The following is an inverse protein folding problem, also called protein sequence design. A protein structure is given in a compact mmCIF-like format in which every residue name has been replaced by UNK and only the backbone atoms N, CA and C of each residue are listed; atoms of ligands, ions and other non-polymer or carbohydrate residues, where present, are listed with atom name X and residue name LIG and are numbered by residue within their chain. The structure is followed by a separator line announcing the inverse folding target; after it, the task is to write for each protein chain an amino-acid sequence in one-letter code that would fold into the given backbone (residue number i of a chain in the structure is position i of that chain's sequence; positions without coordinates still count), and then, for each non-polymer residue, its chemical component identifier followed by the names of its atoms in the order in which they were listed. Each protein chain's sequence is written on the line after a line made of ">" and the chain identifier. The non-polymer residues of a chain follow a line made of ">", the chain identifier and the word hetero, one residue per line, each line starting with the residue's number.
data_IF_980902481945
#
_entry.id   IF_980902481945
#
_cell.length_a   1.000
_cell.length_b   1.000
_cell.length_c   1.000
_cell.angle_alpha   90.00
_cell.angle_beta   90.00
_cell.angle_gamma   90.00
#
_symmetry.space_group_name_H-M   'P 1'
#
loop_
_entity.id
_entity.type
_entity.pdbx_description
1 polymer ?
#
# COMPACT_ATOMS: atom_id res chain seq x y z
N UNK A 1 -38.41 -40.76 5.75
CA UNK A 1 -38.73 -39.72 6.65
C UNK A 1 -36.45 -39.29 7.14
N UNK A 2 -36.44 -40.18 8.33
CA UNK A 2 -34.77 -39.82 8.36
C UNK A 2 -34.05 -39.47 7.67
N UNK A 3 -34.18 -40.28 6.29
CA UNK A 3 -32.84 -40.59 4.86
C UNK A 3 -32.92 -39.11 4.03
N UNK A 4 -34.24 -38.12 4.50
CA UNK A 4 -34.60 -37.19 4.06
C UNK A 4 -33.61 -35.45 5.10
N UNK A 5 -33.41 -35.96 5.85
CA UNK A 5 -32.54 -34.94 6.74
C UNK A 5 -31.72 -35.31 7.47
N UNK A 6 -31.00 -36.40 6.90
CA UNK A 6 -29.45 -36.58 6.13
C UNK A 6 -29.27 -36.26 5.27
N UNK A 7 -29.76 -36.09 4.12
CA UNK A 7 -29.71 -35.76 2.45
C UNK A 7 -29.93 -34.14 3.24
N UNK A 8 -30.14 -33.30 3.87
CA UNK A 8 -29.96 -31.85 3.55
C UNK A 8 -29.44 -31.56 4.21
N UNK A 9 -28.53 -32.16 5.77
CA UNK A 9 -27.63 -31.85 6.22
C UNK A 9 -26.14 -32.24 5.74
N UNK A 10 -26.22 -33.07 4.76
CA UNK A 10 -25.25 -33.26 4.22
C UNK A 10 -25.11 -32.11 2.74
N UNK A 11 -26.40 -31.92 1.98
CA UNK A 11 -26.07 -31.00 1.11
C UNK A 11 -25.95 -29.17 1.66
N UNK A 12 -26.35 -29.24 2.88
CA UNK A 12 -25.62 -27.31 3.31
C UNK A 12 -24.33 -27.78 3.85
N UNK A 13 -23.62 -28.86 4.04
CA UNK A 13 -22.13 -29.23 4.63
C UNK A 13 -21.65 -28.90 3.52
N UNK A 14 -21.60 -29.56 2.24
CA UNK A 14 -21.29 -29.27 1.29
C UNK A 14 -21.09 -27.85 0.87
N UNK A 15 -22.12 -27.53 0.59
CA UNK A 15 -22.59 -26.22 0.08
C UNK A 15 -21.66 -24.69 1.16
N UNK A 16 -21.39 -25.35 2.89
CA UNK A 16 -20.32 -24.28 3.40
C UNK A 16 -19.05 -24.51 3.37
N UNK A 17 -18.88 -25.94 2.86
CA UNK A 17 -17.75 -26.05 2.63
C UNK A 17 -17.18 -25.64 1.18
N UNK A 18 -18.08 -25.80 0.32
CA UNK A 18 -17.55 -24.85 -1.16
C UNK A 18 -17.59 -23.52 -1.04
N UNK A 19 -18.22 -22.87 0.31
CA UNK A 19 -18.09 -21.71 0.41
C UNK A 19 -16.51 -20.93 0.75
N UNK A 20 -16.49 -21.86 1.87
CA UNK A 20 -14.76 -21.89 2.50
C UNK A 20 -13.37 -22.20 1.76
N UNK A 21 -13.96 -23.20 0.69
CA UNK A 21 -12.40 -23.65 -0.65
C UNK A 21 -12.66 -21.98 -1.67
N UNK A 22 -13.82 -21.75 -1.59
CA UNK A 22 -14.18 -20.50 -2.38
C UNK A 22 -13.13 -18.87 -2.48
N UNK A 23 -13.28 -18.82 -0.73
CA UNK A 23 -13.14 -18.28 -0.27
C UNK A 23 -11.92 -18.27 0.02
N UNK A 24 -11.05 -18.96 0.61
CA UNK A 24 -9.69 -19.60 1.24
C UNK A 24 -8.60 -19.32 -0.62
N UNK A 25 -9.17 -20.04 -1.78
CA UNK A 25 -9.00 -19.60 -3.26
C UNK A 25 -8.47 -18.25 -3.27
N UNK A 26 -9.63 -17.19 -3.10
CA UNK A 26 -9.72 -16.11 -3.04
C UNK A 26 -8.37 -15.11 -2.49
N UNK A 27 -8.43 -15.64 -1.37
CA UNK A 27 -7.63 -15.09 -0.55
C UNK A 27 -6.17 -15.63 -0.76
N UNK A 28 -6.02 -16.81 -1.16
CA UNK A 28 -4.33 -17.16 -1.86
C UNK A 28 -4.23 -16.72 -3.17
N UNK A 29 -4.74 -15.90 -3.98
CA UNK A 29 -4.74 -15.43 -5.26
C UNK A 29 -4.80 -13.85 -4.91
N UNK A 30 -5.30 -13.18 -3.85
CA UNK A 30 -5.20 -12.03 -3.71
C UNK A 30 -3.81 -11.79 -2.46
N UNK A 31 -3.51 -12.62 -1.95
CA UNK A 31 -2.04 -12.70 -1.37
C UNK A 31 -1.30 -12.91 -2.09
N UNK A 32 -1.05 -13.61 -3.09
CA UNK A 32 0.06 -13.61 -4.02
C UNK A 32 0.53 -12.45 -4.79
N UNK A 33 -0.69 -11.42 -4.90
CA UNK A 33 -0.72 -9.97 -5.67
C UNK A 33 -0.31 -8.94 -5.57
N UNK A 34 -0.36 -8.87 -3.72
CA UNK A 34 0.03 -7.73 -2.57
C UNK A 34 1.78 -7.68 -3.62
N UNK A 35 1.96 -6.50 -3.24
CA UNK A 35 3.74 -5.83 -3.52
C UNK A 35 4.42 -6.80 -2.49
N UNK A 36 4.24 -6.80 -1.45
CA UNK A 36 4.57 -7.32 0.13
C UNK A 36 4.71 -9.00 -0.05
N UNK A 37 4.20 -9.73 -0.97
CA UNK A 37 3.92 -11.19 -0.71
C UNK A 37 5.17 -11.47 -1.62
N UNK A 38 5.77 -10.57 -2.95
CA UNK A 38 6.81 -11.55 -3.61
C UNK A 38 7.96 -11.54 -2.82
N UNK A 39 8.12 -10.91 -1.14
CA UNK A 39 9.49 -11.26 -0.36
C UNK A 39 8.53 -11.70 0.63
N UNK A 40 8.05 -11.64 0.66
CA UNK A 40 6.99 -12.91 2.00
C UNK A 40 6.30 -13.97 1.59
N UNK A 41 6.61 -15.17 1.32
CA UNK A 41 6.06 -16.22 0.94
C UNK A 41 4.01 -15.86 0.95
N UNK A 42 3.25 -16.24 0.19
CA UNK A 42 1.91 -16.11 0.49
C UNK A 42 1.23 -16.96 1.58
N UNK A 43 1.99 -18.00 1.77
CA UNK A 43 1.37 -19.01 2.55
C UNK A 43 1.85 -18.55 4.59
N UNK A 44 2.59 -17.73 4.47
CA UNK A 44 2.95 -16.80 6.07
C UNK A 44 1.93 -15.56 6.30
N UNK A 45 0.78 -15.52 5.64
CA UNK A 45 -0.06 -14.11 5.54
C UNK A 45 -1.20 -14.82 6.07
N UNK A 46 -1.43 -14.37 7.57
CA UNK A 46 -3.14 -14.54 8.00
C UNK A 46 -4.22 -13.95 7.10
N UNK A 47 -4.92 -14.60 6.77
CA UNK A 47 -6.36 -13.84 5.98
C UNK A 47 -6.80 -12.28 6.86
N UNK A 48 -6.46 -11.97 8.20
CA UNK A 48 -6.89 -10.80 8.41
C UNK A 48 -5.99 -9.67 8.24
N UNK A 49 -4.35 -10.17 8.32
CA UNK A 49 -3.46 -9.18 7.64
C UNK A 49 -3.09 -9.27 6.32
N UNK A 50 -3.76 -10.19 5.58
CA UNK A 50 -4.14 -9.94 3.83
C UNK A 50 -4.89 -9.13 3.52
N UNK A 51 -6.44 -9.05 4.38
CA UNK A 51 -7.15 -7.97 4.18
C UNK A 51 -6.20 -6.32 4.51
N UNK A 52 -5.56 -6.06 6.03
CA UNK A 52 -5.27 -5.04 6.58
C UNK A 52 -4.09 -4.40 5.54
N UNK A 53 -3.68 -5.52 4.61
CA UNK A 53 -2.07 -4.98 4.10
C UNK A 53 -2.60 -4.66 2.77
N UNK A 54 -4.12 -5.12 1.83
CA UNK A 54 -4.79 -4.79 1.13
C UNK A 54 -5.11 -2.96 0.96
N UNK A 55 -6.32 -3.25 2.02
CA UNK A 55 -6.60 -1.78 2.69
C UNK A 55 -5.40 -0.85 2.34
N UNK A 56 -4.39 -1.22 3.20
CA UNK A 56 -3.66 0.09 3.89
C UNK A 56 -2.62 -0.16 2.13
N UNK A 57 -2.62 -0.75 0.98
CA UNK A 57 -1.65 -0.67 -0.06
C UNK A 57 -2.61 0.45 -1.04
N UNK A 58 -3.92 -0.15 -0.99
CA UNK A 58 -5.14 0.86 -1.85
C UNK A 58 -4.73 2.46 -1.54
N UNK A 59 -4.94 2.78 0.23
CA UNK A 59 -4.72 3.97 0.61
C UNK A 59 -3.31 4.84 0.04
N UNK A 60 -2.43 3.79 0.56
CA UNK A 60 -1.25 4.26 0.02
C UNK A 60 -0.95 4.73 -1.19
N UNK A 61 -1.38 3.84 -2.39
CA UNK A 61 -1.49 4.03 -3.37
C UNK A 61 -2.21 5.40 -4.10
N UNK A 62 -3.42 5.64 -3.59
CA UNK A 62 -4.34 6.77 -3.55
C UNK A 62 -3.13 8.03 -3.04
N UNK A 63 -3.23 7.75 -2.10
CA UNK A 63 -2.18 8.90 -1.13
C UNK A 63 -1.03 9.10 -2.62
N UNK A 64 -0.30 8.27 -2.32
CA UNK A 64 0.74 8.41 -3.28
C UNK A 64 0.68 9.27 -4.73
N UNK A 65 -0.91 8.65 -5.62
CA UNK A 65 -1.04 9.76 -6.82
C UNK A 65 -1.53 10.70 -6.53
N UNK A 66 -2.42 10.96 -5.47
CA UNK A 66 -3.40 12.44 -5.32
C UNK A 66 -2.12 13.37 -3.90
N UNK A 67 -1.72 12.70 -3.69
CA UNK A 67 -1.23 13.54 -2.38
C UNK A 67 -0.37 14.91 -3.13
N UNK A 68 0.20 16.29 -2.29
CA UNK A 68 0.38 17.09 -2.68
C UNK A 68 1.80 17.53 -1.78
N UNK A 69 3.14 16.82 -2.42
CA UNK A 69 3.41 16.58 -4.07
C UNK A 69 3.65 15.26 -4.20
N UNK A 70 3.06 14.99 -5.48
CA UNK A 70 2.78 13.47 -5.84
C UNK A 70 3.91 12.92 -5.90
N UNK A 71 3.84 11.99 -5.01
CA UNK A 71 5.00 10.42 -4.55
C UNK A 71 5.27 9.49 -6.11
N UNK A 72 4.66 9.96 -6.44
CA UNK A 72 4.71 9.90 -7.91
C UNK A 72 5.33 10.43 -8.68
N UNK A 73 6.35 11.16 -8.03
CA UNK A 73 7.95 11.75 -9.02
C UNK A 73 7.68 11.30 -10.50
N UNK A 74 6.95 12.25 -10.82
CA UNK A 74 7.45 12.04 -12.73
C UNK A 74 8.74 12.95 -12.69
N UNK A 75 9.69 12.16 -13.45
CA UNK A 75 10.67 12.08 -14.00
C UNK A 75 11.21 13.63 -14.53
N UNK A 76 9.92 14.86 -14.59
CA UNK A 76 10.00 15.95 -14.83
C UNK A 76 10.41 16.95 -14.00
N UNK A 77 11.93 16.83 -14.04
CA UNK A 77 13.08 17.63 -13.92
C UNK A 77 12.67 18.82 -15.13
N UNK A 78 12.08 18.79 -15.68
CA UNK A 78 11.82 20.01 -17.16
C UNK A 78 10.64 20.96 -17.22
N UNK A 79 10.41 20.84 -16.08
CA UNK A 79 9.30 22.12 -15.87
C UNK A 79 9.63 23.45 -14.29
N UNK A 80 10.50 22.94 -13.98
CA UNK A 80 10.66 24.02 -13.07
C UNK A 80 10.57 25.52 -13.87
N UNK A 81 9.64 26.23 -13.83
CA UNK A 81 10.02 27.44 -14.08
C UNK A 81 11.03 28.07 -14.16
N UNK A 82 11.58 29.26 -14.62
CA UNK A 82 12.97 29.52 -14.34
C UNK A 82 13.41 31.08 -13.48
N UNK A 83 12.11 30.65 -12.54
CA UNK A 83 12.65 31.84 -11.27
C UNK A 83 12.58 31.23 -10.00
N UNK A 84 13.30 30.00 -9.67
CA UNK A 84 13.54 29.29 -8.60
C UNK A 84 14.96 29.47 -7.97
N UNK A 85 15.37 30.75 -8.06
CA UNK A 85 17.09 30.68 -7.27
C UNK A 85 17.28 29.95 -6.68
N UNK A 86 16.37 29.44 -5.54
CA UNK A 86 16.74 28.48 -4.24
C UNK A 86 17.47 27.21 -5.24
N UNK A 87 17.10 26.69 -6.35
CA UNK A 87 17.28 25.74 -6.88
C UNK A 87 18.78 25.54 -7.40
N UNK A 88 18.95 26.63 -7.88
CA UNK A 88 20.47 26.88 -8.35
C UNK A 88 21.52 26.92 -7.36
N UNK A 89 21.28 27.71 -6.43
CA UNK A 89 21.91 27.91 -5.15
C UNK A 89 22.09 26.66 -4.51
N UNK A 90 20.99 25.21 -4.47
CA UNK A 90 21.23 24.10 -4.43
C UNK A 90 21.97 23.13 -5.22
N UNK A 91 21.98 23.46 -6.30
CA UNK A 91 22.68 22.79 -7.28
C UNK A 91 24.87 23.40 -7.49
N UNK A 92 24.73 24.14 -7.17
CA UNK A 92 26.26 25.08 -7.24
C UNK A 92 27.18 24.78 -5.90
N UNK A 93 26.59 24.18 -4.78
CA UNK A 93 27.11 24.20 -3.59
C UNK A 93 27.07 22.59 -3.04
N UNK A 94 28.06 21.87 -3.85
CA UNK A 94 28.06 20.07 -4.12
C UNK A 94 29.15 19.97 -2.41
N UNK A 95 28.52 20.57 -1.44
CA UNK A 95 28.94 20.21 0.22
C UNK A 95 28.41 20.60 1.16
N UNK A 96 26.69 19.62 0.56
CA UNK A 96 26.02 19.54 1.51
C UNK A 96 25.54 18.22 1.90
N UNK A 97 27.29 17.11 2.66
CA UNK A 97 27.49 16.16 3.36
C UNK A 97 26.54 16.80 4.70
N UNK A 98 25.36 16.13 5.08
CA UNK A 98 24.94 15.48 7.06
C UNK A 98 24.52 16.67 7.88
N UNK A 99 23.33 16.90 7.58
CA UNK A 99 22.81 17.56 8.77
C UNK A 99 21.43 17.83 8.37
N UNK A 100 20.53 17.20 8.54
CA UNK A 100 18.96 17.62 8.94
C UNK A 100 18.96 18.26 10.21
N UNK A 101 19.57 19.42 10.18
CA UNK A 101 19.32 21.17 11.23
C UNK A 101 17.90 20.65 11.75
N UNK A 102 16.98 20.37 12.60
CA UNK A 102 15.71 21.50 13.62
C UNK A 102 16.10 22.57 13.40
N UNK A 103 16.04 23.23 12.50
CA UNK A 103 16.63 25.30 12.37
C UNK A 103 16.17 25.76 11.17
N UNK A 104 15.59 25.17 10.92
CA UNK A 104 14.03 26.10 9.73
C UNK A 104 12.64 26.62 9.81
N UNK A 105 11.91 25.58 10.88
CA UNK A 105 10.75 26.05 11.18
C UNK A 105 10.58 26.27 12.56
N UNK A 106 11.89 27.59 12.76
CA UNK A 106 11.58 28.22 14.22
C UNK A 106 11.47 29.74 13.69
N UNK A 107 11.78 29.58 12.66
CA UNK A 107 11.64 31.49 12.29
C UNK A 107 10.31 31.40 11.63
N UNK A 108 9.63 30.95 11.71
CA UNK A 108 8.44 30.52 10.97
C UNK A 108 7.16 30.78 12.22
N UNK A 109 7.44 31.15 13.01
CA UNK A 109 6.40 31.64 14.19
C UNK A 109 6.82 32.50 14.97
N UNK A 110 7.63 33.86 14.35
CA UNK A 110 7.91 34.82 15.08
C UNK A 110 8.25 36.04 14.42
N UNK A 111 6.94 35.72 13.51
CA UNK A 111 7.21 37.08 12.84
C UNK A 111 5.06 37.63 12.42
#
# INVERSE_FOLDING_TARGET
>A
MERDVVSKRVRSRHAAQHRRLNENSEFEQLSAVLPIARAISSQLLDKASVVRLTISCMRLYDFAVYGSPTWLVESNYGSLQLNDEWALQMMLNSNYSTQISLGKWALAFLT
#
